data_IF_228319243530
#
_entry.id   IF_228319243530
#
_cell.length_a   1.000
_cell.length_b   1.000
_cell.length_c   1.000
_cell.angle_alpha   90.00
_cell.angle_beta   90.00
_cell.angle_gamma   90.00
#
_symmetry.space_group_name_H-M   'P 1'
#
loop_
_entity.id
_entity.type
_entity.pdbx_description
1 polymer ?
#
# COMPACT_ATOMS: atom_id res chain seq x y z
N UNK A 1 12.01 5.24 24.79
CA UNK A 1 10.88 5.44 24.08
C UNK A 1 10.58 4.13 24.75
N UNK A 2 8.67 4.56 25.15
CA UNK A 2 8.07 3.05 25.31
C UNK A 2 7.50 2.03 24.27
N UNK A 3 7.88 0.94 24.67
CA UNK A 3 7.71 -0.50 23.76
C UNK A 3 5.87 -0.12 22.70
N UNK A 4 5.33 0.98 23.63
CA UNK A 4 3.92 0.76 23.27
C UNK A 4 3.59 1.79 21.79
N UNK A 5 4.73 2.96 22.35
CA UNK A 5 4.97 4.55 21.54
C UNK A 5 5.49 3.85 19.94
N UNK A 6 6.56 2.76 20.48
CA UNK A 6 7.43 2.34 19.21
C UNK A 6 6.66 1.46 18.38
N UNK A 7 5.78 0.91 18.78
CA UNK A 7 4.47 -0.45 18.15
C UNK A 7 3.72 0.78 17.17
N UNK A 8 3.35 1.83 17.73
CA UNK A 8 2.67 2.56 17.35
C UNK A 8 3.32 3.21 16.10
N UNK A 9 4.54 3.61 16.21
CA UNK A 9 5.47 4.45 15.02
C UNK A 9 5.05 3.32 13.70
N UNK A 10 5.69 2.28 14.32
CA UNK A 10 5.93 0.93 13.39
C UNK A 10 4.88 0.40 12.52
N UNK A 11 3.36 0.72 13.85
CA UNK A 11 2.39 0.11 12.61
C UNK A 11 1.90 1.37 11.78
N UNK A 12 1.24 2.24 12.15
CA UNK A 12 1.44 4.07 11.15
C UNK A 12 2.68 3.51 9.70
N UNK A 13 3.70 3.50 10.37
CA UNK A 13 4.73 3.20 8.92
C UNK A 13 4.62 1.86 8.39
N UNK A 14 4.27 1.20 8.12
CA UNK A 14 3.72 -0.04 7.60
C UNK A 14 2.49 0.04 7.36
N UNK A 15 1.46 0.50 7.50
CA UNK A 15 0.30 0.95 6.73
C UNK A 15 0.52 1.69 6.16
N UNK A 16 1.32 2.64 6.17
CA UNK A 16 1.25 4.00 4.93
C UNK A 16 2.80 3.99 4.12
N UNK A 17 3.82 2.85 4.39
CA UNK A 17 4.97 3.16 3.58
C UNK A 17 4.75 2.80 2.33
N UNK A 18 3.88 2.72 1.44
CA UNK A 18 3.49 2.64 0.20
C UNK A 18 2.53 3.14 -0.21
N UNK A 19 1.78 3.96 0.29
CA UNK A 19 1.21 5.21 -0.07
C UNK A 19 1.20 5.93 -0.96
N UNK A 20 2.53 6.46 -1.43
CA UNK A 20 2.53 6.96 -2.21
C UNK A 20 3.05 6.68 -3.84
N UNK A 21 2.66 5.23 -4.05
CA UNK A 21 2.09 4.81 -5.39
C UNK A 21 0.99 5.32 -5.40
N UNK A 22 -0.36 5.30 -4.55
CA UNK A 22 -1.41 5.80 -4.96
C UNK A 22 -1.00 7.09 -5.70
N UNK A 23 -0.46 8.10 -4.83
CA UNK A 23 -0.39 9.51 -5.08
C UNK A 23 0.68 9.43 -7.08
N UNK A 24 1.40 8.71 -7.33
CA UNK A 24 2.17 8.52 -8.60
C UNK A 24 0.83 8.09 -9.30
N UNK A 25 -0.19 6.86 -9.09
CA UNK A 25 -0.95 6.85 -10.04
C UNK A 25 -1.87 8.25 -10.43
N UNK A 26 -2.11 9.18 -9.78
CA UNK A 26 -2.95 10.59 -9.59
C UNK A 26 -2.10 11.23 -10.07
N UNK A 27 -0.66 10.99 -10.94
CA UNK A 27 -0.08 11.79 -11.44
C UNK A 27 1.03 12.78 -10.58
N UNK A 28 1.24 12.25 -8.92
CA UNK A 28 2.19 12.53 -8.15
C UNK A 28 3.37 12.68 -8.88
N UNK A 29 4.68 13.22 -8.72
CA UNK A 29 5.80 13.41 -9.33
C UNK A 29 6.86 13.19 -8.04
N UNK A 30 7.49 11.91 -8.20
CA UNK A 30 8.56 11.61 -7.22
C UNK A 30 8.58 10.22 -6.88
N UNK A 31 9.74 9.64 -6.13
CA UNK A 31 9.56 7.99 -5.82
C UNK A 31 8.67 8.25 -4.98
N UNK A 32 8.30 6.82 -4.60
CA UNK A 32 6.94 6.62 -4.17
C UNK A 32 7.11 7.06 -2.13
N UNK A 33 8.01 6.32 -2.01
CA UNK A 33 8.55 6.99 -0.55
C UNK A 33 8.55 8.62 -0.30
N UNK A 34 8.82 9.36 -1.32
CA UNK A 34 9.32 10.87 -0.81
C UNK A 34 7.69 10.95 -1.04
N UNK A 35 6.57 10.81 -1.79
CA UNK A 35 5.50 10.89 -1.75
C UNK A 35 4.71 10.11 -0.93
N UNK A 36 4.89 8.84 -0.06
CA UNK A 36 4.31 8.59 1.04
C UNK A 36 4.69 9.77 2.13
N UNK A 37 6.34 9.71 2.06
CA UNK A 37 6.54 10.86 3.31
C UNK A 37 5.79 12.37 3.15
N UNK A 38 5.46 12.52 2.32
CA UNK A 38 4.99 13.93 1.56
C UNK A 38 3.22 13.73 2.55
N UNK A 39 2.46 12.55 2.02
CA UNK A 39 1.55 12.36 2.63
C UNK A 39 1.22 12.62 4.32
N UNK A 40 1.89 11.98 4.40
CA UNK A 40 2.40 12.16 6.28
C UNK A 40 2.18 13.71 6.69
N UNK A 41 3.67 13.93 6.25
CA UNK A 41 4.21 15.48 6.31
C UNK A 41 2.41 16.29 6.12
N UNK A 42 1.83 16.18 5.15
CA UNK A 42 0.67 17.32 4.30
C UNK A 42 -0.70 17.04 4.95
N UNK A 43 -1.24 15.44 5.48
CA UNK A 43 -2.61 15.16 5.65
C UNK A 43 -2.76 14.24 7.41
N UNK A 44 -1.34 14.24 7.52
CA UNK A 44 -1.60 13.86 9.02
C UNK A 44 -1.64 14.72 10.04
N UNK A 45 -2.31 14.31 11.43
CA UNK A 45 -1.94 14.98 12.57
C UNK A 45 -0.52 15.31 13.05
N UNK A 46 0.09 16.35 13.56
CA UNK A 46 1.15 16.08 14.09
C UNK A 46 1.49 15.17 15.25
N UNK A 47 0.49 14.29 15.77
CA UNK A 47 1.08 13.40 16.93
C UNK A 47 1.04 11.96 16.12
N UNK A 48 0.33 12.63 15.05
CA UNK A 48 1.00 10.87 14.22
C UNK A 48 2.48 10.99 13.72
N UNK A 49 2.42 12.71 12.91
CA UNK A 49 3.90 13.00 11.92
C UNK A 49 4.81 12.55 12.81
N UNK A 50 5.25 13.01 14.36
CA UNK A 50 5.86 12.75 15.64
C UNK A 50 6.44 10.99 15.58
N UNK A 51 7.77 10.93 14.92
CA UNK A 51 8.47 9.42 14.76
C UNK A 51 8.21 8.89 13.68
N UNK A 52 7.59 9.06 12.30
CA UNK A 52 7.57 8.81 11.01
C UNK A 52 8.41 8.95 10.39
N UNK A 53 9.39 9.54 10.57
CA UNK A 53 10.85 10.06 9.65
C UNK A 53 11.36 9.18 9.33
N UNK A 54 11.38 8.03 9.48
CA UNK A 54 11.94 6.61 8.94
C UNK A 54 11.06 6.10 7.72
N UNK A 55 10.19 6.70 7.65
CA UNK A 55 9.06 5.88 6.33
C UNK A 55 9.84 6.45 4.87
N UNK A 56 11.09 7.34 4.95
CA UNK A 56 11.74 7.84 4.00
C UNK A 56 13.46 7.35 3.73
N UNK A 57 13.35 5.96 4.76
CA UNK A 57 14.31 5.16 4.79
C UNK A 57 14.29 3.85 4.51
N UNK A 58 12.82 3.44 4.16
CA UNK A 58 13.07 1.72 4.07
C UNK A 58 13.25 1.49 2.36
N UNK A 59 13.83 2.14 1.81
CA UNK A 59 14.53 1.43 0.69
C UNK A 59 15.92 1.93 0.58
N UNK A 60 16.38 2.34 1.59
CA UNK A 60 17.74 3.12 1.50
C UNK A 60 18.85 1.73 2.07
N UNK A 61 19.34 0.69 1.70
CA UNK A 61 20.21 0.16 1.97
C UNK A 61 21.35 0.25 2.85
N UNK A 62 21.39 1.82 3.02
CA UNK A 62 23.17 2.21 3.67
C UNK A 62 22.31 2.85 5.36
N UNK A 63 21.09 2.95 5.01
CA UNK A 63 20.72 2.91 6.91
C UNK A 63 20.73 2.13 7.68
N UNK A 64 20.10 0.68 6.97
CA UNK A 64 20.42 -0.54 7.78
C UNK A 64 21.33 -0.99 8.60
N UNK A 65 23.27 -0.01 8.61
CA UNK A 65 24.01 -0.79 9.13
C UNK A 65 24.21 -0.08 10.24
N UNK A 66 23.37 1.01 10.90
CA UNK A 66 23.76 1.47 12.20
C UNK A 66 23.08 0.87 13.16
N UNK A 67 23.58 1.03 14.37
CA UNK A 67 22.66 0.20 15.20
C UNK A 67 21.20 1.35 15.99
N UNK A 68 20.88 2.13 15.25
CA UNK A 68 19.80 2.83 16.23
C UNK A 68 18.35 2.70 15.56
N UNK A 69 18.12 2.18 14.56
CA UNK A 69 16.85 1.65 14.06
C UNK A 69 15.90 0.49 13.91
N UNK A 70 15.71 0.08 14.88
CA UNK A 70 15.22 -1.86 14.83
C UNK A 70 13.72 -1.21 14.36
N UNK A 71 12.66 -0.33 14.35
CA UNK A 71 11.24 -0.87 13.81
C UNK A 71 11.42 -0.68 12.31
N UNK A 72 12.54 0.23 11.63
CA UNK A 72 12.64 0.69 10.16
C UNK A 72 13.12 -1.11 9.54
N UNK A 73 13.96 -1.76 10.41
CA UNK A 73 14.38 -3.15 10.03
C UNK A 73 13.47 -3.93 10.20
N UNK A 74 12.46 -3.95 10.96
CA UNK A 74 11.25 -4.60 11.27
C UNK A 74 9.82 -4.60 9.90
N UNK A 75 9.84 -3.10 9.65
CA UNK A 75 9.24 -2.62 8.69
C UNK A 75 9.77 -3.69 6.99
N UNK A 76 11.21 -3.37 6.85
CA UNK A 76 11.70 -4.01 5.68
C UNK A 76 11.77 -5.44 5.72
N UNK A 77 11.64 -5.74 6.40
CA UNK A 77 11.69 -7.30 6.74
C UNK A 77 9.92 -7.74 6.45
N UNK A 78 9.42 -6.82 7.14
CA UNK A 78 7.54 -7.34 7.00
C UNK A 78 7.25 -7.34 5.33
N UNK A 79 7.56 -5.69 4.63
CA UNK A 79 7.23 -5.47 3.41
C UNK A 79 8.11 -6.58 2.42
N UNK A 80 9.26 -7.01 2.96
CA UNK A 80 9.78 -8.04 1.88
C UNK A 80 8.97 -9.65 1.96
N UNK A 81 8.67 -9.93 3.13
CA UNK A 81 7.45 -11.15 3.69
C UNK A 81 6.33 -11.02 3.09
N UNK A 82 5.80 -9.98 3.31
CA UNK A 82 4.55 -9.55 2.14
C UNK A 82 4.91 -9.60 0.84
N UNK A 83 5.88 -9.19 0.25
CA UNK A 83 5.88 -9.44 -0.97
C UNK A 83 6.25 -10.42 -1.85
N UNK A 84 6.31 -11.75 -0.94
CA UNK A 84 6.93 -12.48 -1.30
C UNK A 84 5.31 -13.88 -2.00
N UNK A 85 4.78 -13.31 -1.99
CA UNK A 85 3.42 -13.91 -2.18
C UNK A 85 3.52 -13.42 -4.30
N UNK A 86 4.53 -12.50 -4.30
CA UNK A 86 4.28 -12.01 -5.71
C UNK A 86 5.04 -13.23 -7.07
N UNK A 87 3.85 -13.22 -8.09
CA UNK A 87 3.90 -14.15 -9.46
C UNK A 87 4.86 -12.20 -10.00
N UNK A 88 6.14 -12.87 -9.87
CA UNK A 88 6.60 -12.59 -11.59
C UNK A 88 5.94 -12.57 -12.59
N UNK A 89 6.57 -11.69 -13.65
CA UNK A 89 5.63 -11.74 -15.30
C UNK A 89 6.27 -12.54 -15.80
N UNK A 90 6.13 -13.42 -16.49
CA UNK A 90 6.65 -14.19 -17.77
C UNK A 90 7.85 -13.09 -18.78
N UNK A 91 8.62 -13.69 -19.30
CA UNK A 91 9.23 -12.80 -19.91
C UNK A 91 8.69 -12.24 -21.44
N UNK A 92 7.77 -12.80 -21.90
CA UNK A 92 6.73 -12.28 -23.16
C UNK A 92 5.44 -11.59 -22.26
N UNK A 93 5.88 -10.85 -21.39
CA UNK A 93 4.38 -10.23 -20.35
C UNK A 93 4.87 -8.62 -20.32
N UNK A 94 3.98 -7.90 -21.07
CA UNK A 94 5.03 -6.19 -20.69
C UNK A 94 4.56 -6.12 -19.98
N UNK A 95 6.02 -5.25 -18.88
CA UNK A 95 6.31 -4.26 -17.96
C UNK A 95 5.39 -3.28 -18.22
N UNK A 96 4.26 -3.59 -17.07
CA UNK A 96 3.28 -2.51 -16.31
C UNK A 96 3.44 -1.36 -15.81
N UNK A 97 3.11 0.19 -16.21
CA UNK A 97 3.02 1.69 -15.84
C UNK A 97 2.20 1.43 -14.93
N UNK A 98 2.55 2.38 -13.47
CA UNK A 98 1.83 2.87 -12.60
C UNK A 98 0.75 4.10 -13.70
N UNK A 99 -0.32 4.44 -13.42
CA UNK A 99 -1.42 4.84 -13.68
C UNK A 99 -2.31 4.81 -15.15
N UNK A 100 -1.21 3.16 -15.65
CA UNK A 100 -2.22 2.36 -17.07
C UNK A 100 -2.20 1.02 -16.67
N UNK A 101 -1.61 0.84 -15.91
CA UNK A 101 -2.08 -0.58 -15.70
C UNK A 101 -3.68 -1.15 -14.07
N UNK A 102 -4.09 -1.68 -14.88
CA UNK A 102 -5.45 -2.11 -13.89
C UNK A 102 -5.55 -3.12 -13.22
N UNK A 103 -5.63 -3.51 -11.87
CA UNK A 103 -5.16 -4.63 -10.92
C UNK A 103 -6.12 -5.45 -12.05
N UNK A 104 -5.36 -6.75 -11.94
CA UNK A 104 -5.73 -8.53 -13.04
C UNK A 104 -6.62 -9.15 -11.59
N UNK A 105 -7.34 -9.46 -11.75
CA UNK A 105 -8.59 -10.34 -10.70
C UNK A 105 -7.52 -11.77 -10.48
N UNK A 106 -7.54 -11.90 -9.25
CA UNK A 106 -7.11 -13.18 -8.79
C UNK A 106 -7.55 -14.64 -9.27
N UNK A 107 -8.74 -14.68 -10.10
CA UNK A 107 -9.36 -15.76 -10.27
C UNK A 107 -9.03 -15.84 -11.97
N UNK A 108 -8.39 -14.81 -12.58
CA UNK A 108 -7.82 -15.10 -13.67
C UNK A 108 -6.19 -15.78 -13.80
N UNK A 109 -5.70 -16.30 -12.37
CA UNK A 109 -5.03 -17.14 -12.32
C UNK A 109 -5.70 -18.34 -12.03
N UNK A 110 -6.64 -18.98 -11.85
CA UNK A 110 -7.48 -19.70 -11.78
C UNK A 110 -8.08 -20.74 -12.95
N UNK A 111 -7.57 -21.98 -13.78
CA UNK A 111 -7.82 -22.50 -14.83
C UNK A 111 -8.27 -24.29 -14.44
N UNK A 112 -9.21 -24.40 -14.93
CA UNK A 112 -9.76 -25.89 -15.03
C UNK A 112 -9.16 -26.67 -16.29
N UNK A 113 -9.11 -26.20 -17.44
CA UNK A 113 -8.79 -26.01 -18.64
C UNK A 113 -7.83 -25.63 -19.05
N UNK A 114 -6.40 -25.61 -19.70
CA UNK A 114 -5.03 -25.36 -19.86
C UNK A 114 -5.50 -23.92 -21.18
N UNK A 115 -6.37 -24.20 -22.17
CA UNK A 115 -6.74 -23.60 -23.17
C UNK A 115 -7.56 -22.16 -23.15
N UNK A 116 -7.83 -21.46 -22.17
CA UNK A 116 -8.69 -20.12 -22.15
C UNK A 116 -7.70 -19.12 -21.21
N UNK A 117 -6.69 -18.05 -21.35
CA UNK A 117 -6.67 -17.00 -20.67
C UNK A 117 -7.74 -16.47 -20.48
N UNK A 118 -8.37 -16.22 -19.40
CA UNK A 118 -9.67 -15.37 -19.62
C UNK A 118 -9.46 -14.40 -18.21
N UNK A 119 -8.07 -13.01 -18.44
CA UNK A 119 -8.33 -12.20 -17.98
C UNK A 119 -8.79 -11.43 -17.87
N UNK A 120 -9.20 -10.97 -16.64
CA UNK A 120 -10.00 -9.93 -16.29
C UNK A 120 -9.36 -8.59 -15.30
N UNK A 121 -9.82 -7.23 -15.27
CA UNK A 121 -9.19 -6.78 -14.77
C UNK A 121 -10.14 -5.13 -13.70
N UNK A 122 -9.74 -5.25 -12.94
CA UNK A 122 -10.46 -3.91 -11.96
C UNK A 122 -10.63 -2.83 -12.50
N UNK A 123 -11.50 -1.56 -12.18
CA UNK A 123 -11.50 -0.22 -12.14
C UNK A 123 -11.18 0.19 -10.94
N UNK A 124 -10.37 1.13 -11.23
CA UNK A 124 -9.98 2.25 -10.15
C UNK A 124 -10.91 3.02 -10.21
N UNK A 125 -11.52 2.67 -8.85
CA UNK A 125 -12.91 2.98 -7.96
C UNK A 125 -12.49 2.79 -6.49
N UNK A 126 -13.86 3.51 -5.59
CA UNK A 126 -13.61 2.88 -4.51
C UNK A 126 -14.16 1.45 -3.93
N UNK A 127 -13.86 0.71 -2.96
CA UNK A 127 -14.46 -0.29 -2.94
C UNK A 127 -15.98 -0.20 -2.63
N UNK A 128 -16.60 0.60 -2.70
CA UNK A 128 -18.20 0.29 -2.32
C UNK A 128 -19.09 1.69 -3.30
N UNK A 129 -17.96 2.16 -3.92
CA UNK A 129 -19.08 2.65 -5.74
C UNK A 129 -18.96 1.54 -6.29
N UNK A 130 -20.50 1.30 -7.04
CA UNK A 130 -20.96 0.93 -8.15
C UNK A 130 -20.36 -0.71 -8.03
N UNK A 131 -20.14 -1.19 -9.20
CA UNK A 131 -19.94 -2.46 -9.93
C UNK A 131 -18.54 -2.51 -9.88
N UNK A 132 -17.99 -3.18 -8.65
CA UNK A 132 -17.16 -4.07 -8.11
C UNK A 132 -16.51 -5.20 -9.35
N UNK A 133 -17.25 -5.57 -10.24
CA UNK A 133 -16.91 -6.95 -10.87
C UNK A 133 -15.75 -6.49 -11.51
N UNK A 134 -15.05 -7.90 -12.00
CA UNK A 134 -13.83 -7.17 -12.66
C UNK A 134 -14.47 -7.91 -14.59
N UNK A 135 -13.73 -7.06 -15.37
CA UNK A 135 -14.25 -6.68 -16.39
C UNK A 135 -13.00 -6.89 -17.50
N UNK A 136 -13.49 -6.99 -19.19
CA UNK A 136 -12.08 -7.38 -19.99
C UNK A 136 -11.69 -6.20 -20.11
N UNK A 137 -10.18 -5.93 -20.62
CA UNK A 137 -9.37 -5.02 -20.68
C UNK A 137 -10.29 -3.82 -21.80
N UNK A 138 -10.92 -3.96 -22.53
CA UNK A 138 -11.41 -3.31 -23.37
C UNK A 138 -12.39 -2.26 -22.90
N UNK A 139 -12.83 -2.78 -21.56
CA UNK A 139 -13.86 -2.59 -20.81
C UNK A 139 -13.67 -1.80 -19.78
N UNK A 140 -12.24 -1.59 -19.33
CA UNK A 140 -11.62 -0.92 -18.16
C UNK A 140 -11.43 0.71 -18.48
N UNK A 141 -12.41 1.72 -17.60
CA UNK A 141 -12.12 2.90 -17.92
C UNK A 141 -10.71 3.90 -17.82
N UNK A 142 -10.90 5.17 -18.34
CA UNK A 142 -9.49 5.91 -18.10
C UNK A 142 -8.88 5.87 -17.20
N UNK A 143 -7.91 5.23 -16.78
CA UNK A 143 -7.05 5.04 -15.82
C UNK A 143 -6.74 6.31 -14.54
N UNK A 144 -6.14 7.37 -15.66
CA UNK A 144 -5.81 8.60 -14.74
C UNK A 144 -6.52 9.01 -14.14
N UNK A 145 -7.35 9.68 -15.13
CA UNK A 145 -8.65 10.60 -14.47
C UNK A 145 -9.18 10.03 -13.37
N UNK A 146 -9.58 8.18 -13.54
CA UNK A 146 -10.26 7.16 -12.25
C UNK A 146 -8.63 7.75 -11.08
N UNK A 147 -7.72 7.79 -10.74
CA UNK A 147 -6.61 7.75 -9.45
C UNK A 147 -6.50 9.26 -9.39
N UNK A 148 -6.74 10.23 -10.30
CA UNK A 148 -6.87 11.43 -10.04
C UNK A 148 -8.26 11.81 -9.04
N UNK A 149 -9.11 11.50 -9.74
CA UNK A 149 -10.50 11.35 -9.03
C UNK A 149 -10.57 10.44 -7.58
N UNK A 150 -10.06 9.84 -7.30
CA UNK A 150 -9.86 8.85 -5.95
C UNK A 150 -9.37 9.19 -5.13
N UNK A 151 -7.92 9.55 -5.67
CA UNK A 151 -6.93 10.48 -4.71
C UNK A 151 -7.44 12.10 -3.81
N UNK A 152 -8.61 12.75 -5.22
CA UNK A 152 -9.11 13.39 -4.60
C UNK A 152 -9.88 13.21 -3.94
N UNK A 153 -10.99 12.35 -3.97
CA UNK A 153 -11.89 11.76 -2.93
C UNK A 153 -11.52 11.05 -1.77
N UNK A 154 -10.53 10.50 -1.50
CA UNK A 154 -9.86 10.31 -0.93
C UNK A 154 -9.22 11.54 0.55
N UNK A 155 -8.40 12.02 -0.28
CA UNK A 155 -7.76 13.41 0.72
C UNK A 155 -8.98 14.36 1.05
N UNK A 156 -9.82 14.56 0.65
CA UNK A 156 -11.17 15.40 0.60
C UNK A 156 -11.91 14.24 2.26
N UNK A 157 -11.70 12.87 2.49
CA UNK A 157 -12.51 12.33 3.45
C UNK A 157 -11.16 12.13 5.00
N UNK A 158 -10.19 11.87 4.66
CA UNK A 158 -8.85 12.22 5.11
C UNK A 158 -8.78 13.42 5.87
N UNK A 159 -9.09 14.65 5.32
CA UNK A 159 -8.93 15.84 5.72
C UNK A 159 -10.73 16.29 7.13
N UNK A 160 -11.04 15.05 7.03
CA UNK A 160 -12.64 15.11 7.77
C UNK A 160 -12.07 14.21 9.14
N UNK A 161 -10.85 13.89 9.59
CA UNK A 161 -10.89 12.81 10.37
C UNK A 161 -10.40 13.53 11.64
N UNK A 162 -10.80 13.63 12.36
CA UNK A 162 -10.65 14.74 14.04
C UNK A 162 -9.53 13.43 14.59
N UNK A 163 -8.39 13.94 15.44
CA UNK A 163 -7.63 13.20 16.03
C UNK A 163 -8.32 13.45 17.95
N UNK A 164 -8.70 12.32 17.87
CA UNK A 164 -9.25 11.63 19.10
C UNK A 164 -7.93 11.07 20.04
N UNK A 165 -7.21 9.76 19.55
CA UNK A 165 -6.76 8.63 20.21
C UNK A 165 -5.93 8.14 19.06
N UNK A 166 -4.87 7.41 19.11
CA UNK A 166 -3.89 6.69 18.18
C UNK A 166 -4.55 5.15 17.79
N UNK A 167 -5.54 4.59 18.95
CA UNK A 167 -6.41 3.71 17.93
C UNK A 167 -7.55 4.44 17.34
N UNK A 168 -8.33 5.13 17.99
CA UNK A 168 -9.37 5.38 16.94
C UNK A 168 -8.92 5.89 15.35
N UNK A 169 -7.83 6.62 15.52
CA UNK A 169 -7.19 7.19 14.43
C UNK A 169 -6.77 6.11 12.93
N UNK A 170 -6.35 5.27 13.54
CA UNK A 170 -5.33 3.99 13.16
C UNK A 170 -6.69 3.28 12.30
N UNK A 171 -7.83 3.12 13.19
CA UNK A 171 -8.87 1.73 12.72
C UNK A 171 -9.10 3.01 11.50
N UNK A 172 -9.73 4.49 11.90
CA UNK A 172 -9.93 5.30 10.92
C UNK A 172 -9.74 5.01 9.60
N UNK A 173 -8.28 5.25 9.15
CA UNK A 173 -7.20 5.47 8.47
C UNK A 173 -6.87 4.32 7.96
N UNK A 174 -7.45 3.04 8.50
CA UNK A 174 -7.02 1.44 8.16
C UNK A 174 -8.38 1.19 7.17
N UNK A 175 -9.32 1.80 7.53
CA UNK A 175 -11.04 1.60 6.95
C UNK A 175 -11.06 2.82 5.65
N UNK A 176 -10.60 3.56 5.13
CA UNK A 176 -10.24 4.43 4.03
C UNK A 176 -9.11 4.10 3.23
N UNK A 177 -8.15 3.30 3.88
CA UNK A 177 -7.12 2.88 2.86
C UNK A 177 -7.62 1.27 2.18
N UNK A 178 -8.25 0.57 2.91
CA UNK A 178 -9.58 -0.55 2.48
C UNK A 178 -10.51 0.28 1.48
N UNK A 179 -11.60 1.10 1.92
CA UNK A 179 -12.19 1.97 0.91
C UNK A 179 -11.35 2.68 -0.54
N UNK A 180 -9.88 2.84 -0.72
CA UNK A 180 -9.38 3.65 -1.60
C UNK A 180 -8.46 2.95 -2.25
N UNK A 181 -7.69 1.72 -1.56
CA UNK A 181 -6.75 1.09 -2.09
C UNK A 181 -7.13 -0.41 -2.05
N UNK A 182 -8.21 -0.71 -1.92
CA UNK A 182 -8.26 -2.11 -2.47
C UNK A 182 -8.48 -3.03 -3.84
N UNK A 183 -8.80 -1.59 -4.62
CA UNK A 183 -8.86 -1.68 -6.37
C UNK A 183 -7.55 -1.50 -6.72
N UNK A 184 -6.75 -1.02 -6.47
CA UNK A 184 -5.31 -0.38 -7.17
C UNK A 184 -4.08 -1.27 -6.86
N UNK A 185 -3.73 -1.77 -7.80
CA UNK A 185 -2.41 -2.89 -7.49
C UNK A 185 -0.76 -2.44 -7.22
N UNK A 186 -1.02 -3.50 -6.02
CA UNK A 186 0.21 -2.77 -5.34
C UNK A 186 2.08 -2.84 -5.94
N UNK A 187 1.82 -3.82 -7.09
CA UNK A 187 2.83 -3.51 -7.96
C UNK A 187 2.15 -3.96 -9.01
N UNK A 188 3.30 -3.19 -10.73
CA UNK A 188 2.84 -3.48 -11.69
C UNK A 188 3.79 -3.85 -12.65
N UNK A 189 5.05 -3.55 -12.62
CA UNK A 189 6.09 -3.54 -13.30
C UNK A 189 6.93 -4.52 -13.56
N UNK A 190 7.65 -5.11 -12.44
CA UNK A 190 8.06 -6.63 -12.82
C UNK A 190 7.05 -7.93 -12.22
N UNK A 191 5.52 -8.00 -11.46
CA UNK A 191 4.94 -9.04 -11.32
C UNK A 191 3.47 -8.51 -11.77
N UNK A 192 2.92 -9.72 -11.58
CA UNK A 192 1.49 -9.64 -12.14
C UNK A 192 0.76 -8.63 -11.13
N UNK A 193 -0.11 -7.88 -11.40
CA UNK A 193 -0.47 -6.99 -10.62
C UNK A 193 -1.94 -7.16 -10.17
N UNK A 194 -1.86 -8.50 -9.15
CA UNK A 194 -3.07 -9.02 -9.05
C UNK A 194 -3.25 -9.07 -7.38
N UNK A 195 -2.26 -8.25 -6.30
CA UNK A 195 -2.16 -8.37 -5.14
C UNK A 195 -3.17 -6.64 -4.94
N UNK A 196 -3.42 -6.67 -3.78
CA UNK A 196 -4.09 -4.85 -3.99
C UNK A 196 -2.85 -4.76 -2.94
N UNK A 197 -3.04 -2.82 -3.00
CA UNK A 197 -2.77 -2.10 -2.03
C UNK A 197 -3.02 -1.63 -0.77
N UNK A 198 -4.02 -2.06 -0.89
CA UNK A 198 -4.36 -2.16 0.64
C UNK A 198 -3.77 -3.81 1.47
N UNK A 199 -3.81 -4.43 0.70
CA UNK A 199 -3.53 -6.19 1.28
C UNK A 199 -2.10 -6.10 1.21
N UNK A 200 -1.53 -5.75 0.69
CA UNK A 200 0.23 -5.39 0.70
C UNK A 200 0.12 -4.66 2.27
N UNK A 201 -0.44 -3.43 2.12
CA UNK A 201 -0.47 -2.75 3.50
C UNK A 201 -0.65 -3.08 4.51
N UNK A 202 -1.66 -3.54 4.69
CA UNK A 202 -2.31 -4.92 5.68
C UNK A 202 -1.32 -5.70 6.18
N UNK A 203 -0.79 -6.22 5.19
CA UNK A 203 0.15 -7.46 5.74
C UNK A 203 1.62 -6.76 5.77
N UNK A 204 1.88 -6.11 5.31
CA UNK A 204 2.74 -5.56 5.79
C UNK A 204 2.75 -5.27 7.41
N UNK A 205 1.74 -4.45 7.89
CA UNK A 205 1.07 -4.04 8.86
C UNK A 205 1.00 -5.08 9.84
N UNK A 206 0.71 -5.96 9.84
CA UNK A 206 0.31 -7.13 10.43
C UNK A 206 1.92 -8.46 11.02
N UNK A 207 2.58 -8.06 9.76
CA UNK A 207 4.27 -9.29 10.10
C UNK A 207 4.73 -8.15 10.41
N UNK A 208 4.49 -6.71 10.46
CA UNK A 208 5.70 -6.02 11.79
C UNK A 208 5.34 -6.20 12.88
N UNK A 209 3.84 -5.55 12.71
CA UNK A 209 3.84 -6.09 14.54
C UNK A 209 4.05 -7.63 15.24
N UNK A 210 3.67 -8.51 14.33
CA UNK A 210 4.28 -9.81 14.94
C UNK A 210 5.85 -9.96 15.32
N UNK A 211 6.95 -9.67 14.09
CA UNK A 211 7.78 -9.71 14.53
C UNK A 211 8.12 -8.76 15.75
N UNK A 212 7.67 -7.07 15.81
CA UNK A 212 8.08 -6.85 16.79
C UNK A 212 7.88 -6.98 18.20
N UNK A 213 6.40 -7.64 18.55
CA UNK A 213 6.18 -8.43 19.38
C UNK A 213 7.10 -9.72 19.72
N UNK A 214 7.63 -9.89 19.08
CA UNK A 214 8.39 -11.66 19.09
C UNK A 214 9.39 -11.34 19.63
N UNK A 215 10.19 -9.63 19.12
CA UNK A 215 10.97 -9.39 19.67
C UNK A 215 11.23 -8.86 21.01
N UNK A 216 10.60 -7.95 21.21
CA UNK A 216 9.84 -7.54 23.02
C UNK A 216 9.81 -8.49 24.06
N UNK A 217 9.47 -9.80 23.45
CA UNK A 217 9.42 -10.74 24.37
C UNK A 217 10.33 -11.64 24.75
N UNK A 218 11.39 -11.25 24.37
CA UNK A 218 12.69 -11.75 24.86
C UNK A 218 14.13 -10.93 25.19
N UNK A 219 12.95 -9.76 25.72
CA UNK A 219 13.94 -8.74 26.82
C UNK A 219 13.34 -9.16 28.10
#
# INVERSE_FOLDING_TARGET
MSSGEELWRLRFASLLHDIGKFWQGSGGKGKHEELSTKFIQQYLPPEIQEGLSFVKGHHNRQQYLGESYHPLKVLVLADWLASSERIDLDEEEEKGKRGVTPMESIFSNISFDSALSNKKYYDIQSLFDGDIFPKEKKEIQELIKSYENLWRNFIEEIKRIDFVDKDTYFITLYYLLKKYTSLIPSAVWHSKPDISLFDHSRMTCAIAECIYKKMCIRD
#
